data_IF_572969072305
#
_entry.id   IF_572969072305
#
_cell.length_a   1.000
_cell.length_b   1.000
_cell.length_c   1.000
_cell.angle_alpha   90.00
_cell.angle_beta   90.00
_cell.angle_gamma   90.00
#
_symmetry.space_group_name_H-M   'P 1'
#
loop_
_entity.id
_entity.type
_entity.pdbx_description
1 polymer ?
#
# COMPACT_ATOMS: atom_id res chain seq x y z
N UNK A 1 7.64 15.33 5.75
CA UNK A 1 6.14 15.28 6.65
C UNK A 1 6.55 15.03 8.02
N UNK A 2 6.17 15.99 8.31
CA UNK A 2 6.24 16.12 9.58
C UNK A 2 5.50 14.89 10.07
N UNK A 3 6.30 14.02 11.45
CA UNK A 3 5.87 13.32 12.03
C UNK A 3 4.91 13.35 13.33
N UNK A 4 3.44 13.58 12.77
CA UNK A 4 2.24 13.62 13.42
C UNK A 4 2.73 12.76 15.20
N UNK A 5 2.96 13.04 16.17
CA UNK A 5 2.94 12.36 17.15
C UNK A 5 2.03 11.79 17.63
N UNK A 6 0.77 11.45 17.23
CA UNK A 6 -0.43 11.02 17.10
C UNK A 6 -0.62 10.03 16.25
N UNK A 7 -1.50 8.46 17.42
CA UNK A 7 -2.03 7.35 16.36
C UNK A 7 -2.41 7.85 15.03
N UNK A 8 -2.60 7.21 13.40
CA UNK A 8 -3.12 7.87 12.06
C UNK A 8 -4.69 7.18 12.47
N UNK A 9 -5.45 7.82 13.05
CA UNK A 9 -6.96 7.77 12.98
C UNK A 9 -7.75 7.49 11.87
N UNK A 10 -6.85 8.17 10.90
CA UNK A 10 -8.07 8.10 8.88
C UNK A 10 -7.12 7.20 8.45
N UNK A 11 -6.04 6.73 8.95
CA UNK A 11 -5.51 5.55 7.99
C UNK A 11 -6.08 4.01 7.00
N UNK A 12 -7.44 4.44 7.52
CA UNK A 12 -8.53 3.28 7.23
C UNK A 12 -8.91 4.44 5.40
N UNK A 13 -9.57 5.46 6.13
CA UNK A 13 -9.84 6.28 4.87
C UNK A 13 -9.19 6.71 3.19
N UNK A 14 -7.37 6.65 3.88
CA UNK A 14 -6.36 6.27 3.34
C UNK A 14 -6.59 5.34 2.36
N UNK A 15 -6.34 4.04 2.50
CA UNK A 15 -6.57 3.13 2.62
C UNK A 15 -7.66 3.34 1.44
N UNK A 16 -8.92 3.57 1.74
CA UNK A 16 -10.08 3.56 0.70
C UNK A 16 -10.04 4.32 -0.57
N UNK A 17 -9.36 5.85 -0.50
CA UNK A 17 -8.49 6.67 -1.80
C UNK A 17 -7.84 5.81 -2.35
N UNK A 18 -6.12 5.57 -1.93
CA UNK A 18 -5.54 4.29 -2.66
C UNK A 18 -6.40 3.42 -3.22
N UNK A 19 -7.28 2.90 -3.08
CA UNK A 19 -7.69 1.53 -3.53
C UNK A 19 -8.85 2.00 -4.07
N UNK A 20 -9.47 3.48 -4.88
CA UNK A 20 -10.54 3.77 -5.57
C UNK A 20 -9.85 3.89 -6.64
N UNK A 21 -9.58 2.68 -7.31
CA UNK A 21 -9.19 2.74 -9.25
C UNK A 21 -9.80 1.58 -9.29
N UNK A 22 -10.54 1.40 -10.36
CA UNK A 22 -10.78 0.16 -11.24
C UNK A 22 -10.24 -1.68 -10.91
N UNK A 23 -9.17 -1.10 -10.48
CA UNK A 23 -8.17 -2.55 -10.87
C UNK A 23 -7.87 -2.85 -8.74
N UNK A 24 -7.72 -1.97 -8.17
CA UNK A 24 -7.41 -1.95 -6.73
C UNK A 24 -9.13 -2.39 -6.08
N UNK A 25 -9.97 -1.64 -6.63
CA UNK A 25 -11.66 -1.41 -5.90
C UNK A 25 -12.20 -2.53 -5.14
N UNK A 26 -11.96 -3.94 -6.06
CA UNK A 26 -12.17 -5.24 -5.52
C UNK A 26 -11.43 -5.47 -3.72
N UNK A 27 -10.89 -4.83 -3.33
CA UNK A 27 -10.13 -5.09 -2.35
C UNK A 27 -10.04 -3.57 -0.94
N UNK A 28 -10.84 -2.38 -1.42
CA UNK A 28 -11.11 -1.49 -0.79
C UNK A 28 -12.18 -1.86 0.80
N UNK A 29 -12.94 -2.31 0.66
CA UNK A 29 -14.07 -3.07 1.55
C UNK A 29 -13.17 -3.72 2.49
N UNK A 30 -12.15 -4.30 2.74
CA UNK A 30 -11.18 -5.30 3.22
C UNK A 30 -10.63 -4.10 4.57
N UNK A 31 -10.59 -2.95 4.49
CA UNK A 31 -9.85 -2.36 5.67
C UNK A 31 -10.93 -1.88 6.82
N UNK A 32 -11.94 -2.11 6.31
CA UNK A 32 -13.59 -1.81 7.23
C UNK A 32 -13.58 -2.96 8.04
N UNK A 33 -13.14 -4.21 7.93
CA UNK A 33 -13.58 -5.37 8.46
C UNK A 33 -12.02 -6.36 7.79
N UNK A 34 -10.97 -5.55 8.61
CA UNK A 34 -9.94 -6.56 9.39
C UNK A 34 -9.71 -7.97 9.61
N UNK A 35 -9.46 -8.88 9.24
CA UNK A 35 -9.66 -10.05 9.98
C UNK A 35 -10.83 -10.98 9.47
N UNK A 36 -11.58 -10.57 8.38
CA UNK A 36 -12.43 -11.25 8.08
C UNK A 36 -12.17 -12.27 6.91
N UNK A 37 -12.01 -13.59 7.08
CA UNK A 37 -11.34 -14.21 6.16
C UNK A 37 -11.48 -14.08 4.91
N UNK A 38 -13.10 -14.12 4.08
CA UNK A 38 -12.99 -13.50 3.05
C UNK A 38 -12.61 -12.27 1.96
N UNK A 39 -12.33 -11.47 3.13
CA UNK A 39 -12.34 -10.16 2.76
C UNK A 39 -10.68 -9.81 2.46
N UNK A 40 -10.20 -10.53 3.82
CA UNK A 40 -8.43 -10.52 4.15
C UNK A 40 -8.07 -11.54 2.70
N UNK A 41 -8.49 -12.84 2.28
CA UNK A 41 -8.20 -13.82 1.26
C UNK A 41 -8.12 -12.93 -0.24
N UNK A 42 -9.35 -11.93 -0.54
CA UNK A 42 -8.87 -10.99 -1.37
C UNK A 42 -7.98 -10.38 -1.35
N UNK A 43 -7.59 -9.35 -0.65
CA UNK A 43 -6.74 -8.66 -0.25
C UNK A 43 -5.38 -9.06 -0.61
N UNK A 44 -4.81 -10.18 0.20
CA UNK A 44 -3.76 -11.34 -0.36
C UNK A 44 -3.24 -11.16 -1.67
N UNK A 45 -4.94 -11.82 -2.21
CA UNK A 45 -4.76 -12.47 -3.54
C UNK A 45 -4.10 -11.27 -4.40
N UNK A 46 -5.14 -10.33 -4.52
CA UNK A 46 -4.62 -9.05 -5.08
C UNK A 46 -3.14 -8.19 -4.93
N UNK A 47 -2.36 -8.58 -3.31
CA UNK A 47 -1.31 -7.65 -3.04
C UNK A 47 -0.16 -8.74 -3.83
N UNK A 48 -0.49 -10.03 -4.21
CA UNK A 48 0.74 -10.97 -4.81
C UNK A 48 0.12 -11.01 -6.15
N UNK A 49 -0.93 -10.65 -6.81
CA UNK A 49 -1.13 -10.18 -8.16
C UNK A 49 -0.02 -9.04 -8.37
N UNK A 50 -0.16 -7.87 -7.32
CA UNK A 50 0.62 -6.85 -7.47
C UNK A 50 2.02 -7.00 -7.95
N UNK A 51 2.93 -7.95 -6.79
CA UNK A 51 4.06 -8.39 -6.88
C UNK A 51 4.24 -8.96 -7.77
N UNK A 52 3.67 -9.74 -8.29
CA UNK A 52 3.45 -10.68 -9.67
C UNK A 52 3.77 -9.64 -11.15
N UNK A 53 2.85 -8.69 -11.26
CA UNK A 53 3.00 -7.93 -11.71
C UNK A 53 4.17 -6.69 -12.30
N UNK A 54 4.75 -6.79 -10.57
CA UNK A 54 6.42 -6.03 -10.21
C UNK A 54 7.47 -7.02 -11.11
N UNK A 55 7.26 -7.91 -10.64
CA UNK A 55 8.16 -9.01 -11.27
C UNK A 55 8.32 -9.18 -12.68
N UNK A 56 7.08 -9.03 -13.51
CA UNK A 56 6.92 -9.06 -14.78
C UNK A 56 6.95 -7.73 -15.85
N UNK A 57 7.30 -6.95 -14.82
CA UNK A 57 7.79 -5.36 -15.12
C UNK A 57 9.29 -4.84 -15.48
N UNK A 58 9.56 -5.98 -14.63
CA UNK A 58 11.11 -5.74 -15.11
C UNK A 58 11.57 -6.93 -16.10
N UNK A 59 11.00 -7.99 -16.43
CA UNK A 59 11.19 -8.44 -17.96
C UNK A 59 10.76 -7.73 -19.39
N UNK A 60 9.45 -6.88 -19.41
CA UNK A 60 8.65 -7.17 -20.08
C UNK A 60 9.39 -5.58 -20.56
N UNK A 61 9.75 -4.36 -19.80
CA UNK A 61 10.49 -2.87 -19.75
C UNK A 61 12.21 -3.64 -20.40
N UNK A 62 12.20 -2.43 -20.93
CA UNK A 62 13.72 -1.84 -21.26
C UNK A 62 14.43 -1.00 -20.77
N UNK A 63 16.04 -1.25 -20.07
CA UNK A 63 16.73 -0.26 -20.03
C UNK A 63 15.96 0.55 -18.18
N UNK A 64 16.39 1.82 -17.50
CA UNK A 64 16.23 2.34 -16.41
C UNK A 64 14.85 2.08 -16.40
N UNK A 65 13.85 2.25 -16.92
CA UNK A 65 12.28 2.46 -16.81
C UNK A 65 11.79 0.91 -16.18
N UNK A 66 12.31 -0.31 -16.53
CA UNK A 66 11.81 -1.28 -15.88
C UNK A 66 12.02 -1.48 -14.64
N UNK A 67 12.70 -1.26 -13.46
CA UNK A 67 13.39 -1.09 -12.35
C UNK A 67 12.49 -0.49 -11.35
N UNK A 68 11.90 1.32 -12.26
CA UNK A 68 11.47 1.95 -11.87
C UNK A 68 9.96 1.95 -11.68
N UNK A 69 9.49 1.04 -12.62
CA UNK A 69 8.33 0.80 -12.49
C UNK A 69 8.18 -0.77 -11.82
N UNK A 70 8.76 -1.58 -11.85
CA UNK A 70 8.85 -2.70 -10.92
C UNK A 70 8.85 -2.14 -9.21
N UNK A 71 9.37 -1.38 -8.90
CA UNK A 71 9.97 -0.49 -7.29
C UNK A 71 8.72 0.51 -7.18
N UNK A 72 8.17 0.89 -8.09
CA UNK A 72 6.87 1.89 -7.51
C UNK A 72 5.60 0.72 -7.42
N UNK A 73 5.55 -0.39 -8.26
CA UNK A 73 4.31 -1.32 -7.64
C UNK A 73 4.68 -2.01 -6.57
N UNK A 74 5.79 -2.35 -5.98
CA UNK A 74 6.15 -2.98 -4.93
C UNK A 74 6.14 -1.95 -3.95
N UNK A 75 6.58 -1.04 -4.22
CA UNK A 75 6.60 -0.04 -2.69
C UNK A 75 4.46 0.24 -2.81
N UNK A 76 3.73 0.81 -3.60
CA UNK A 76 2.55 0.92 -3.23
C UNK A 76 1.85 -0.24 -2.81
N UNK A 77 2.14 -1.86 -2.97
CA UNK A 77 1.77 -2.98 -2.63
C UNK A 77 2.41 -3.14 -1.21
N UNK A 78 3.44 -2.78 -0.67
CA UNK A 78 4.12 -2.55 0.35
C UNK A 78 2.96 -2.00 1.34
N UNK A 79 2.76 -0.33 0.92
CA UNK A 79 2.23 0.77 1.62
C UNK A 79 0.83 -0.09 1.58
N UNK A 80 0.00 -0.51 0.74
CA UNK A 80 -1.03 -0.62 1.18
C UNK A 80 -1.28 -1.76 2.10
N UNK A 81 -0.51 -2.72 2.19
CA UNK A 81 -0.19 -3.83 3.40
C UNK A 81 0.00 -3.58 4.75
N UNK A 82 0.68 -2.41 4.96
CA UNK A 82 1.20 -1.70 5.96
C UNK A 82 -0.09 -1.06 6.43
N UNK A 83 -0.64 -0.27 5.98
CA UNK A 83 -2.04 0.45 6.30
C UNK A 83 -2.71 -0.34 6.34
N UNK A 84 -2.71 -1.75 6.25
CA UNK A 84 -3.75 -2.59 6.40
C UNK A 84 -3.40 -3.93 7.76
N UNK A 85 -1.74 -3.56 7.88
CA UNK A 85 -1.31 -4.18 9.58
C UNK A 85 -1.59 -3.01 10.49
N UNK A 86 -1.58 -1.60 10.05
CA UNK A 86 -1.98 -0.57 11.07
C UNK A 86 -3.08 -0.85 11.34
N UNK A 87 -4.14 -0.14 10.65
CA UNK A 87 -5.60 -0.56 10.78
C UNK A 87 -6.09 -1.88 11.80
N UNK A 88 -5.40 -2.89 11.66
CA UNK A 88 -5.45 -3.87 12.98
C UNK A 88 -4.87 -3.60 13.97
N UNK A 89 -3.67 -3.55 14.35
CA UNK A 89 -3.02 -2.07 15.31
C UNK A 89 -3.88 -1.04 16.04
N UNK A 90 -4.70 -0.32 15.28
CA UNK A 90 -5.64 1.03 16.23
C UNK A 90 -7.05 -0.48 16.56
N UNK A 91 -7.76 -1.13 15.79
CA UNK A 91 -8.70 -1.66 16.47
C UNK A 91 -8.15 -2.80 17.76
N UNK A 92 -7.19 -3.18 17.74
CA UNK A 92 -6.63 -4.02 18.95
C UNK A 92 -6.42 -2.42 19.67
N UNK A 93 -6.27 -1.60 19.29
CA UNK A 93 -5.74 -0.05 20.46
C UNK A 93 -7.30 0.49 20.98
N UNK A 94 -8.78 -0.35 20.19
CA UNK A 94 -9.69 0.53 20.61
C UNK A 94 -10.68 -0.93 21.34
N UNK A 95 -9.67 -2.27 20.91
CA UNK A 95 -10.46 -3.23 21.80
C UNK A 95 -9.82 -3.11 23.34
N UNK A 96 -8.64 -3.02 23.75
CA UNK A 96 -7.52 -2.53 25.25
C UNK A 96 -8.62 -1.72 25.81
N UNK A 97 -8.90 -0.56 25.19
CA UNK A 97 -9.56 0.66 25.76
C UNK A 97 -11.03 -0.04 26.27
N UNK A 98 -11.73 -0.78 25.68
CA UNK A 98 -12.66 -1.66 26.49
C UNK A 98 -12.76 -2.50 27.44
N UNK A 99 -11.19 -3.32 27.29
CA UNK A 99 -11.19 -4.43 27.66
C UNK A 99 -10.92 -3.71 29.52
N UNK A 100 -9.68 -2.87 28.96
CA UNK A 100 -8.37 -2.89 30.13
C UNK A 100 -8.88 -1.45 30.45
N UNK A 101 -9.59 -0.52 29.58
CA UNK A 101 -9.96 0.57 30.04
C UNK A 101 -8.60 1.44 30.03
N UNK A 102 -7.71 0.85 28.86
CA UNK A 102 -6.28 1.82 28.56
C UNK A 102 -6.52 2.94 28.06
N UNK A 103 -5.90 4.08 28.31
CA UNK A 103 -6.05 5.32 27.72
C UNK A 103 -4.85 5.19 26.16
N UNK A 104 -5.15 6.01 25.12
CA UNK A 104 -4.30 6.04 24.30
C UNK A 104 -3.22 5.93 24.05
N UNK A 105 -2.51 6.57 25.33
CA UNK A 105 -1.38 6.53 25.18
C UNK A 105 -0.38 4.95 25.68
N UNK A 106 -1.37 4.64 26.76
CA UNK A 106 -1.24 3.20 27.84
C UNK A 106 -1.22 2.29 26.04
N UNK A 107 -2.31 2.15 25.64
CA UNK A 107 -2.24 1.35 24.08
C UNK A 107 -1.39 1.62 23.17
N UNK A 108 -1.18 2.60 23.10
CA UNK A 108 0.24 2.94 22.21
C UNK A 108 1.79 2.52 22.40
N UNK A 109 1.78 2.53 23.91
CA UNK A 109 2.79 1.92 24.45
C UNK A 109 3.00 0.74 24.50
N UNK A 110 1.95 0.19 25.22
CA UNK A 110 1.86 -1.64 25.44
C UNK A 110 1.87 -2.24 23.66
N UNK A 111 1.20 -1.53 23.01
CA UNK A 111 0.85 -1.78 21.63
C UNK A 111 2.35 -1.42 20.54
N UNK A 112 3.44 -1.19 21.10
CA UNK A 112 4.64 -0.86 20.18
C UNK A 112 4.09 0.36 18.80
N UNK A 113 2.93 0.47 19.06
CA UNK A 113 2.29 1.47 17.80
C UNK A 113 3.28 2.51 17.33
N UNK A 114 4.13 3.40 17.81
CA UNK A 114 5.11 4.08 17.44
C UNK A 114 6.12 3.33 16.40
N UNK A 115 6.34 2.26 16.68
CA UNK A 115 7.62 1.72 15.97
C UNK A 115 6.85 1.02 14.53
N UNK A 116 5.48 0.49 14.81
CA UNK A 116 4.56 0.48 13.25
C UNK A 116 4.34 1.58 12.98
N UNK A 117 4.26 3.02 13.33
CA UNK A 117 3.86 3.74 12.93
C UNK A 117 5.22 4.67 12.06
N UNK A 118 6.27 4.34 12.41
CA UNK A 118 7.48 4.69 11.66
C UNK A 118 7.60 3.83 10.71
N UNK A 119 7.28 2.38 10.63
CA UNK A 119 7.32 1.39 9.88
C UNK A 119 6.87 1.64 8.93
N UNK A 120 4.92 2.28 8.66
CA UNK A 120 4.11 3.15 8.23
C UNK A 120 4.44 3.98 7.00
N UNK A 121 5.59 5.20 7.62
CA UNK A 121 6.12 5.94 7.31
C UNK A 121 7.40 5.89 6.29
N UNK A 122 8.39 4.88 6.39
CA UNK A 122 9.25 4.63 5.82
C UNK A 122 8.40 3.93 4.46
N UNK A 123 7.44 2.98 4.55
CA UNK A 123 6.63 2.53 3.34
C UNK A 123 6.03 4.03 2.20
N UNK A 124 5.76 4.75 3.21
CA UNK A 124 5.19 5.89 1.92
C UNK A 124 5.89 6.71 2.15
N UNK A 125 7.18 6.87 2.61
CA UNK A 125 8.46 7.26 1.65
C UNK A 125 8.97 7.05 0.72
N UNK A 126 8.80 5.84 0.58
CA UNK A 126 8.99 4.53 -0.37
C UNK A 126 8.40 4.82 -1.40
N UNK A 127 7.41 4.70 -1.54
CA UNK A 127 6.10 5.04 -2.47
C UNK A 127 6.62 6.33 -3.09
N UNK A 128 7.02 7.56 -2.16
CA UNK A 128 6.93 8.74 -2.77
C UNK A 128 8.00 9.08 -3.55
N UNK A 129 9.37 8.44 -3.06
CA UNK A 129 10.63 7.79 -3.49
C UNK A 129 10.77 7.39 -5.15
N UNK A 130 9.79 6.16 -5.26
CA UNK A 130 9.90 5.44 -6.12
C UNK A 130 8.84 5.92 -7.52
N UNK A 131 7.89 6.78 -6.70
CA UNK A 131 6.50 7.64 -7.93
C UNK A 131 7.80 8.75 -8.66
N UNK A 132 8.65 9.46 -7.52
CA UNK A 132 9.94 10.54 -8.69
C UNK A 132 10.82 10.12 -9.23
N UNK A 133 11.46 8.40 -8.95
CA UNK A 133 12.25 8.16 -9.35
C UNK A 133 11.84 7.73 -10.93
N UNK A 134 10.05 7.04 -10.70
CA UNK A 134 9.38 6.92 -12.14
C UNK A 134 9.14 7.73 -13.04
N UNK A 135 8.90 8.84 -12.20
CA UNK A 135 8.69 9.94 -13.34
C UNK A 135 9.89 10.71 -14.06
N UNK A 136 10.76 10.62 -13.40
CA UNK A 136 12.18 11.03 -13.93
C UNK A 136 12.90 10.19 -14.93
N UNK A 137 12.52 8.68 -14.79
CA UNK A 137 13.18 7.39 -15.81
C UNK A 137 11.79 7.76 -16.84
N UNK A 138 10.85 7.96 -16.55
CA UNK A 138 9.60 8.11 -17.23
C UNK A 138 9.19 9.23 -18.35
N UNK A 139 9.89 9.13 -19.40
CA UNK A 139 9.03 9.96 -20.51
C UNK A 139 8.05 9.21 -20.79
N UNK A 140 6.77 9.84 -20.26
CA UNK A 140 5.76 9.63 -20.53
C UNK A 140 5.27 8.32 -21.70
N UNK A 141 6.22 9.03 -22.89
CA UNK A 141 5.55 8.50 -24.31
C UNK A 141 6.23 7.30 -24.49
N UNK A 142 7.26 7.13 -24.11
CA UNK A 142 8.33 5.17 -24.30
C UNK A 142 7.30 4.23 -23.18
N UNK A 143 6.79 4.42 -21.89
CA UNK A 143 5.82 3.77 -21.48
C UNK A 143 4.57 3.37 -22.29
N UNK A 144 4.46 4.89 -23.17
CA UNK A 144 2.61 4.65 -23.76
C UNK A 144 2.87 4.03 -24.91
N UNK A 145 4.42 3.92 -25.78
CA UNK A 145 4.97 3.22 -26.69
C UNK A 145 4.62 2.22 -26.42
N UNK A 146 5.36 1.27 -25.55
CA UNK A 146 5.84 -0.24 -25.16
C UNK A 146 4.41 -0.57 -24.66
N UNK A 147 3.39 0.45 -23.98
CA UNK A 147 1.58 -0.23 -23.81
C UNK A 147 1.17 -0.52 -25.07
N UNK A 148 1.19 0.54 -25.80
CA UNK A 148 1.05 0.18 -27.30
C UNK A 148 1.74 -0.81 -28.29
N UNK A 149 2.74 -1.21 -28.04
CA UNK A 149 3.23 -2.48 -28.80
C UNK A 149 3.33 -3.84 -28.04
N UNK A 150 2.97 -3.50 -26.70
CA UNK A 150 2.63 -4.86 -25.81
C UNK A 150 1.34 -5.28 -25.86
N UNK A 151 0.66 -4.24 -26.28
CA UNK A 151 -1.29 -4.80 -26.52
C UNK A 151 -1.93 -5.40 -27.13
N UNK A 152 -2.89 -5.99 -26.98
CA UNK A 152 -2.79 -6.76 -27.85
C UNK A 152 -3.22 -6.06 -29.18
N UNK A 153 -2.60 -6.52 -30.23
CA UNK A 153 -3.14 -6.48 -31.89
C UNK A 153 -4.36 -7.10 -32.29
N UNK A 154 -5.55 -6.27 -31.64
CA UNK A 154 -6.73 -6.97 -32.04
C UNK A 154 -7.57 -5.91 -33.17
N UNK A 155 -7.10 -6.47 -34.69
CA UNK A 155 -7.79 -5.72 -35.47
C UNK A 155 -9.45 -5.84 -35.33
#
# INVERSE_FOLDING_TARGET
MELDNEPQMAIGQLFEWLTNTTYLQSISTSINKVLDADLQLKLHLKLDEMRSLAMEARFCFKGKSREAIAEFIEAYQSLLFSIYQYQILLNKMSQSAKVYQWTLEQASEQLHELEQRQDLFERESALAASYKTLCQQNKRGAIQRQIQLAGPIWR
#
